data_IF_351112583096
#
_entry.id   IF_351112583096
#
_cell.length_a   1.000
_cell.length_b   1.000
_cell.length_c   1.000
_cell.angle_alpha   90.00
_cell.angle_beta   90.00
_cell.angle_gamma   90.00
#
_symmetry.space_group_name_H-M   'P 1'
#
loop_
_entity.id
_entity.type
_entity.pdbx_description
1 polymer ?
#
# COMPACT_ATOMS: atom_id res chain seq x y z
N UNK A 1 -58.98 60.48 75.32
CA UNK A 1 -59.77 59.69 75.37
C UNK A 1 -59.50 58.27 74.47
N UNK A 2 -59.05 57.72 75.33
CA UNK A 2 -59.11 56.13 75.34
C UNK A 2 -58.47 55.16 76.33
N UNK A 3 -58.55 55.76 77.51
CA UNK A 3 -57.38 55.82 78.53
C UNK A 3 -58.63 55.03 79.70
N UNK A 4 -60.11 55.61 79.92
CA UNK A 4 -61.09 54.91 80.50
C UNK A 4 -61.82 53.82 80.11
N UNK A 5 -61.59 53.46 78.59
CA UNK A 5 -62.55 51.80 78.47
C UNK A 5 -61.55 51.02 79.25
N UNK A 6 -60.15 51.11 79.56
CA UNK A 6 -59.10 49.92 79.87
C UNK A 6 -59.66 49.54 81.30
N UNK A 7 -60.54 50.69 82.42
CA UNK A 7 -60.71 50.44 83.85
C UNK A 7 -61.70 49.49 84.21
N UNK A 8 -62.88 50.14 82.94
CA UNK A 8 -64.52 49.67 83.11
C UNK A 8 -64.67 48.08 82.68
N UNK A 9 -63.72 47.75 81.65
CA UNK A 9 -63.34 45.74 81.56
C UNK A 9 -62.89 45.31 82.51
N UNK A 10 -62.11 45.89 83.97
CA UNK A 10 -61.84 45.32 84.86
C UNK A 10 -62.82 44.92 86.20
N UNK A 11 -64.24 45.98 85.87
CA UNK A 11 -65.83 45.65 86.84
C UNK A 11 -66.46 44.55 86.22
N UNK A 12 -66.39 44.15 85.02
CA UNK A 12 -67.17 42.69 85.00
C UNK A 12 -66.23 41.34 85.20
N UNK A 13 -66.05 40.85 86.11
CA UNK A 13 -64.84 39.67 86.09
C UNK A 13 -65.03 38.85 84.49
N UNK A 14 -66.78 38.48 84.09
CA UNK A 14 -67.04 36.98 83.76
C UNK A 14 -66.14 37.74 82.21
N UNK A 15 -66.79 38.87 81.78
CA UNK A 15 -66.18 39.50 80.21
C UNK A 15 -64.27 39.55 80.28
N UNK A 16 -64.00 39.46 81.21
CA UNK A 16 -62.76 39.70 81.04
C UNK A 16 -61.87 38.05 80.94
N UNK A 17 -62.19 37.53 81.96
CA UNK A 17 -62.07 35.82 81.91
C UNK A 17 -62.72 35.47 80.56
N UNK A 18 -63.38 35.72 80.27
CA UNK A 18 -63.87 35.19 78.77
C UNK A 18 -62.61 36.11 77.70
N UNK A 19 -62.69 37.02 78.01
CA UNK A 19 -61.08 37.45 76.79
C UNK A 19 -60.10 36.68 77.08
N UNK A 20 -59.66 36.72 78.16
CA UNK A 20 -58.54 36.07 78.42
C UNK A 20 -58.47 34.29 78.50
N UNK A 21 -59.70 33.80 78.30
CA UNK A 21 -59.88 32.19 77.87
C UNK A 21 -59.93 32.18 76.55
N UNK A 22 -60.46 33.30 75.52
CA UNK A 22 -60.16 33.46 73.92
C UNK A 22 -58.54 33.81 74.06
N UNK A 23 -58.01 34.34 74.54
CA UNK A 23 -56.69 34.64 74.23
C UNK A 23 -55.60 33.52 74.35
N UNK A 24 -56.38 32.89 75.49
CA UNK A 24 -55.37 31.43 75.97
C UNK A 24 -55.54 30.32 74.89
N UNK A 25 -57.25 30.22 74.51
CA UNK A 25 -57.89 29.26 73.48
C UNK A 25 -56.78 29.72 71.76
N UNK A 26 -56.87 31.20 71.89
CA UNK A 26 -56.34 31.62 70.53
C UNK A 26 -54.61 30.81 70.36
N UNK A 27 -53.94 31.35 71.81
CA UNK A 27 -52.82 30.71 72.35
C UNK A 27 -52.46 29.58 71.85
N UNK A 28 -53.12 28.65 72.66
CA UNK A 28 -53.41 27.17 72.18
C UNK A 28 -53.77 26.26 70.81
N UNK A 29 -54.58 27.37 69.95
CA UNK A 29 -54.92 26.95 68.58
C UNK A 29 -53.68 27.26 67.88
N UNK A 30 -53.37 27.93 67.89
CA UNK A 30 -51.64 28.55 67.27
C UNK A 30 -50.58 27.50 67.37
N UNK A 31 -50.48 27.40 69.09
CA UNK A 31 -49.44 26.39 69.45
C UNK A 31 -49.76 25.24 68.79
N UNK A 32 -51.46 24.17 68.70
CA UNK A 32 -51.72 23.26 67.93
C UNK A 32 -51.09 23.41 66.23
N UNK A 33 -51.63 24.50 65.98
CA UNK A 33 -51.50 24.57 64.34
C UNK A 33 -49.66 24.89 64.12
N UNK A 34 -49.10 25.20 65.29
CA UNK A 34 -47.72 25.11 64.46
C UNK A 34 -47.11 23.40 64.67
N UNK A 35 -47.25 22.92 65.73
CA UNK A 35 -47.21 21.63 65.83
C UNK A 35 -47.61 20.75 65.02
N UNK A 36 -48.91 21.19 64.18
CA UNK A 36 -49.30 20.00 63.18
C UNK A 36 -48.78 20.45 61.88
N UNK A 37 -48.25 21.96 61.64
CA UNK A 37 -47.47 22.31 60.21
C UNK A 37 -46.46 21.44 60.43
N UNK A 38 -45.38 21.46 61.81
CA UNK A 38 -44.31 20.63 61.88
C UNK A 38 -44.25 19.20 61.91
N UNK A 39 -44.96 18.71 62.21
CA UNK A 39 -45.29 17.39 62.19
C UNK A 39 -45.72 16.55 60.73
N UNK A 40 -46.63 17.60 60.33
CA UNK A 40 -46.77 17.03 58.59
C UNK A 40 -45.28 17.93 57.51
N UNK A 41 -44.85 18.21 58.07
CA UNK A 41 -43.34 18.25 57.62
C UNK A 41 -42.62 17.31 58.04
N UNK A 42 -42.29 16.97 58.92
CA UNK A 42 -41.26 15.59 59.73
C UNK A 42 -41.93 14.16 58.88
N UNK A 43 -43.27 14.28 58.70
CA UNK A 43 -43.37 13.46 57.82
C UNK A 43 -43.72 13.24 56.32
N UNK A 44 -43.43 14.57 55.48
CA UNK A 44 -43.04 14.69 54.40
C UNK A 44 -41.22 14.49 54.36
N UNK A 45 -40.55 14.35 54.96
CA UNK A 45 -39.62 14.29 55.51
C UNK A 45 -38.87 12.81 55.18
N UNK A 46 -39.88 12.35 56.56
CA UNK A 46 -39.89 10.80 56.72
C UNK A 46 -39.89 10.22 55.71
N UNK A 47 -41.23 10.32 54.98
CA UNK A 47 -41.55 9.46 53.84
C UNK A 47 -40.56 9.75 52.17
N UNK A 48 -40.20 10.89 52.46
CA UNK A 48 -38.87 10.76 51.65
C UNK A 48 -37.75 10.41 51.68
N UNK A 49 -37.63 9.99 53.01
CA UNK A 49 -36.36 9.66 53.49
C UNK A 49 -36.83 7.83 53.28
N UNK A 50 -37.33 7.53 53.50
CA UNK A 50 -37.78 5.94 53.08
C UNK A 50 -37.90 5.89 52.01
N UNK A 51 -38.51 6.51 50.57
CA UNK A 51 -38.13 6.61 49.54
C UNK A 51 -37.27 6.45 48.96
N UNK A 52 -36.35 7.38 49.45
CA UNK A 52 -34.86 7.37 48.88
C UNK A 52 -33.75 5.88 49.66
N UNK A 53 -34.27 5.33 50.51
CA UNK A 53 -33.63 4.83 51.45
C UNK A 53 -34.42 3.00 50.40
N UNK A 54 -35.23 2.85 49.87
CA UNK A 54 -35.58 2.10 49.14
C UNK A 54 -35.07 2.21 47.43
N UNK A 55 -34.76 3.35 47.22
CA UNK A 55 -34.43 3.26 45.96
C UNK A 55 -32.83 3.28 45.95
N UNK A 56 -32.11 3.35 47.23
CA UNK A 56 -30.58 3.03 47.11
C UNK A 56 -30.74 1.32 47.35
N UNK A 57 -31.31 0.87 48.09
CA UNK A 57 -31.50 -0.81 47.96
C UNK A 57 -31.70 -1.06 46.92
N UNK A 58 -32.70 -0.45 45.53
CA UNK A 58 -33.11 -1.61 44.64
C UNK A 58 -31.70 -0.97 43.37
N UNK A 59 -31.07 0.33 43.88
CA UNK A 59 -29.75 0.40 42.71
C UNK A 59 -28.91 -0.54 43.22
N UNK A 60 -28.73 -0.87 44.47
CA UNK A 60 -27.76 -1.99 45.20
C UNK A 60 -28.10 -3.50 44.56
N UNK A 61 -29.24 -3.28 44.63
CA UNK A 61 -29.39 -5.06 43.91
C UNK A 61 -29.35 -4.95 42.38
N UNK A 62 -29.80 -3.35 41.80
CA UNK A 62 -29.40 -3.15 40.23
C UNK A 62 -27.71 -3.62 40.04
N UNK A 63 -27.21 -2.99 40.60
CA UNK A 63 -25.55 -3.14 40.89
C UNK A 63 -24.82 -4.31 40.84
N UNK A 64 -25.51 -5.14 41.92
CA UNK A 64 -25.03 -6.46 42.08
C UNK A 64 -25.48 -7.78 40.76
N UNK A 65 -26.88 -7.75 40.82
CA UNK A 65 -26.76 -8.41 38.89
C UNK A 65 -26.27 -8.15 38.24
N UNK A 66 -25.94 -6.49 37.89
CA UNK A 66 -25.35 -6.24 36.58
C UNK A 66 -23.46 -6.53 37.19
N UNK A 67 -23.31 -6.54 37.89
CA UNK A 67 -22.00 -7.08 38.06
C UNK A 67 -21.69 -8.91 38.07
N UNK A 68 -23.14 -9.08 38.39
CA UNK A 68 -22.99 -10.73 38.47
C UNK A 68 -22.79 -11.02 37.25
N UNK A 69 -23.50 -10.27 36.17
CA UNK A 69 -23.79 -10.60 34.80
C UNK A 69 -23.00 -10.58 34.05
N UNK A 70 -21.68 -9.38 34.40
CA UNK A 70 -20.50 -8.84 33.69
C UNK A 70 -19.44 -9.88 34.14
N UNK A 71 -19.91 -10.43 35.17
CA UNK A 71 -18.52 -11.97 35.81
C UNK A 71 -19.07 -13.03 34.58
N UNK A 72 -20.26 -13.30 34.96
CA UNK A 72 -20.61 -14.56 33.59
C UNK A 72 -20.48 -14.53 32.62
N UNK A 73 -20.23 -13.20 31.99
CA UNK A 73 -19.90 -13.04 30.49
C UNK A 73 -18.52 -12.88 30.21
N UNK A 74 -17.60 -12.77 31.15
CA UNK A 74 -16.47 -12.36 30.81
C UNK A 74 -15.47 -14.10 31.13
N UNK A 75 -16.75 -14.93 32.11
CA UNK A 75 -16.28 -15.93 32.26
C UNK A 75 -16.65 -16.88 30.98
N UNK A 76 -17.86 -16.95 30.64
CA UNK A 76 -18.05 -16.93 28.71
C UNK A 76 -17.11 -16.55 27.94
N UNK A 77 -16.79 -15.79 27.66
CA UNK A 77 -15.90 -15.20 27.16
C UNK A 77 -14.46 -15.88 26.97
N UNK A 78 -13.68 -16.11 28.17
CA UNK A 78 -12.29 -16.74 28.14
C UNK A 78 -12.79 -18.28 28.10
N UNK A 79 -13.83 -18.66 28.33
CA UNK A 79 -14.09 -20.19 27.86
C UNK A 79 -14.08 -20.07 26.84
N UNK A 80 -14.82 -19.38 26.09
CA UNK A 80 -15.01 -19.49 24.23
C UNK A 80 -13.63 -19.55 23.85
N UNK A 81 -12.66 -18.11 24.19
CA UNK A 81 -11.60 -18.22 23.43
C UNK A 81 -10.47 -19.03 24.02
N UNK A 82 -10.87 -20.37 24.65
CA UNK A 82 -9.94 -21.30 25.66
C UNK A 82 -10.32 -22.52 24.32
N UNK A 83 -11.62 -22.40 24.40
CA UNK A 83 -12.17 -23.69 22.77
C UNK A 83 -11.66 -23.32 21.77
N UNK A 84 -11.67 -21.58 21.52
CA UNK A 84 -11.23 -21.46 20.05
C UNK A 84 -9.40 -21.62 20.04
N UNK A 85 -8.79 -21.56 20.85
CA UNK A 85 -7.57 -21.94 21.05
C UNK A 85 -6.90 -23.30 21.04
N UNK A 86 -7.76 -23.81 21.56
CA UNK A 86 -8.01 -25.74 21.65
C UNK A 86 -7.89 -26.32 20.35
N UNK A 87 -9.21 -25.32 19.21
CA UNK A 87 -9.97 -26.36 18.06
C UNK A 87 -8.49 -25.73 17.23
N UNK A 88 -7.86 -23.91 17.16
CA UNK A 88 -6.95 -24.05 16.06
C UNK A 88 -5.72 -24.84 16.55
N UNK A 89 -5.22 -25.26 17.96
CA UNK A 89 -4.61 -26.06 17.95
C UNK A 89 -4.24 -27.54 17.41
N UNK A 90 -5.93 -28.16 17.54
CA UNK A 90 -5.96 -29.43 16.91
C UNK A 90 -6.17 -29.24 15.55
N UNK A 91 -6.01 -28.46 14.87
CA UNK A 91 -6.09 -28.03 13.02
C UNK A 91 -5.29 -28.32 12.67
N UNK A 92 -4.33 -27.33 13.35
CA UNK A 92 -2.51 -27.48 12.96
C UNK A 92 -1.82 -28.86 13.01
N UNK A 93 -2.35 -29.83 14.21
CA UNK A 93 -2.19 -31.03 14.44
C UNK A 93 -2.21 -32.14 13.01
N UNK A 94 -3.61 -31.87 12.99
CA UNK A 94 -4.08 -31.92 11.75
C UNK A 94 -3.38 -31.93 10.39
N UNK A 95 -3.19 -30.48 10.35
CA UNK A 95 -2.29 -29.87 9.16
C UNK A 95 -0.93 -30.40 8.90
N UNK A 96 -0.45 -31.02 10.01
CA UNK A 96 1.10 -31.73 9.98
C UNK A 96 0.85 -32.65 9.62
N UNK A 97 -0.23 -33.70 10.14
CA UNK A 97 -0.41 -34.96 9.85
C UNK A 97 -0.56 -35.18 8.38
N UNK A 98 -1.28 -34.21 7.54
CA UNK A 98 -1.43 -33.75 6.33
C UNK A 98 -0.06 -33.69 5.46
N UNK A 99 0.38 -32.78 5.74
CA UNK A 99 1.76 -32.55 5.53
C UNK A 99 2.46 -33.70 5.00
N UNK A 100 2.42 -34.47 6.50
CA UNK A 100 4.03 -35.67 6.67
C UNK A 100 3.15 -36.42 5.51
N UNK A 101 1.76 -36.69 5.40
CA UNK A 101 1.28 -37.80 3.99
C UNK A 101 1.53 -37.31 2.62
N UNK A 102 1.57 -36.12 2.24
CA UNK A 102 2.29 -35.73 1.06
C UNK A 102 3.84 -36.03 0.67
N UNK A 103 4.65 -35.75 1.95
CA UNK A 103 5.86 -36.02 2.22
C UNK A 103 6.33 -37.20 2.23
N UNK A 104 5.56 -38.27 2.57
CA UNK A 104 5.71 -40.10 2.49
C UNK A 104 4.93 -40.39 1.12
N UNK A 105 4.39 -39.51 0.55
CA UNK A 105 4.06 -39.86 -0.85
C UNK A 105 5.10 -39.77 -1.93
N UNK A 106 5.82 -38.19 -1.91
CA UNK A 106 6.82 -38.19 -2.40
C UNK A 106 8.19 -39.41 -2.26
N UNK A 107 8.04 -39.72 -0.91
CA UNK A 107 9.33 -40.56 -0.92
C UNK A 107 8.55 -42.14 -1.00
N UNK A 108 7.76 -42.38 -2.15
CA UNK A 108 7.31 -43.47 -2.44
C UNK A 108 7.13 -44.72 -1.34
N UNK A 109 7.21 -43.99 0.06
CA UNK A 109 6.47 -45.20 1.37
C UNK A 109 5.00 -45.97 0.83
N UNK A 110 4.72 -47.12 1.47
CA UNK A 110 3.14 -47.77 1.17
C UNK A 110 2.14 -46.69 1.73
N UNK A 111 1.78 -46.16 1.67
CA UNK A 111 0.44 -45.46 2.04
C UNK A 111 -0.78 -46.22 1.82
N UNK A 112 -1.75 -46.32 2.14
CA UNK A 112 -3.46 -46.29 1.90
C UNK A 112 -3.53 -45.93 0.13
N UNK A 113 -3.96 -46.63 -0.44
CA UNK A 113 -4.44 -45.78 -1.82
C UNK A 113 -5.70 -44.53 -1.91
N UNK A 114 -6.21 -44.71 -0.90
CA UNK A 114 -6.80 -43.21 -0.37
C UNK A 114 -6.36 -41.98 -0.15
N UNK A 115 -4.80 -42.23 0.77
CA UNK A 115 -4.16 -41.27 1.05
C UNK A 115 -3.14 -40.91 0.20
N UNK A 116 -2.75 -41.87 -0.86
CA UNK A 116 -1.72 -41.52 -2.20
C UNK A 116 -2.67 -40.79 -2.90
N UNK A 117 -3.90 -40.63 -3.19
CA UNK A 117 -4.76 -39.91 -4.01
C UNK A 117 -5.02 -38.78 -3.76
N UNK A 118 -5.27 -38.27 -2.18
CA UNK A 118 -5.02 -37.30 -1.63
C UNK A 118 -3.49 -36.46 -1.87
N UNK A 119 -2.61 -37.55 -1.39
CA UNK A 119 -1.33 -36.35 -1.25
C UNK A 119 -1.16 -36.03 -3.35
N UNK A 120 -1.38 -36.94 -3.97
CA UNK A 120 -0.86 -36.59 -5.42
C UNK A 120 -1.98 -35.37 -5.56
N UNK A 121 -3.02 -35.38 -5.36
CA UNK A 121 -3.94 -34.07 -6.07
C UNK A 121 -3.48 -33.01 -4.99
N UNK A 122 -3.49 -32.63 -3.63
CA UNK A 122 -2.87 -31.69 -3.13
C UNK A 122 -0.99 -31.53 -3.59
N UNK A 123 -0.52 -32.00 -4.08
CA UNK A 123 0.87 -32.11 -5.29
C UNK A 123 0.77 -30.93 -6.52
N UNK A 124 -0.48 -31.64 -6.94
CA UNK A 124 -0.67 -31.12 -8.04
C UNK A 124 -1.42 -29.73 -8.58
N UNK A 125 -2.62 -29.35 -7.02
CA UNK A 125 -3.00 -28.22 -6.65
C UNK A 125 -2.05 -27.01 -6.21
N UNK A 126 -0.82 -27.74 -5.75
CA UNK A 126 0.05 -26.83 -5.40
C UNK A 126 1.33 -26.69 -6.52
N UNK A 127 1.56 -27.18 -7.45
CA UNK A 127 1.45 -27.20 -8.16
C UNK A 127 1.21 -26.10 -9.30
N UNK A 128 0.42 -26.34 -9.87
CA UNK A 128 -0.79 -25.59 -10.43
C UNK A 128 -1.14 -23.95 -10.07
N UNK A 129 -1.14 -23.84 -8.56
CA UNK A 129 -1.03 -22.49 -7.53
C UNK A 129 0.47 -22.07 -8.25
N UNK A 130 1.59 -22.45 -7.88
CA UNK A 130 2.78 -22.16 -8.41
C UNK A 130 2.72 -21.87 -9.72
N UNK A 131 2.21 -22.46 -10.18
CA UNK A 131 2.51 -21.76 -11.68
C UNK A 131 1.56 -20.89 -12.32
N UNK A 132 0.09 -20.90 -11.53
CA UNK A 132 -0.35 -19.42 -11.74
C UNK A 132 -0.11 -17.80 -11.08
N UNK A 133 1.50 -18.24 -9.87
CA UNK A 133 2.03 -17.07 -9.46
C UNK A 133 2.99 -16.82 -10.52
N UNK A 134 3.22 -17.46 -11.28
CA UNK A 134 4.70 -17.77 -12.23
C UNK A 134 4.12 -16.85 -13.55
N UNK A 135 2.85 -17.32 -13.67
CA UNK A 135 2.38 -16.92 -14.78
C UNK A 135 1.76 -15.41 -15.20
N UNK A 136 1.19 -14.82 -13.67
CA UNK A 136 1.29 -13.82 -13.37
C UNK A 136 2.50 -12.76 -13.37
N UNK A 137 3.54 -13.28 -13.08
CA UNK A 137 4.49 -12.58 -12.58
C UNK A 137 5.27 -12.53 -14.24
N UNK A 138 4.88 -13.56 -15.02
CA UNK A 138 5.63 -13.28 -16.51
C UNK A 138 4.87 -12.56 -17.40
N UNK A 139 3.67 -11.85 -16.89
CA UNK A 139 2.56 -10.95 -18.10
C UNK A 139 3.06 -9.71 -17.09
N UNK A 140 3.65 -9.40 -15.73
CA UNK A 140 4.10 -7.82 -15.89
C UNK A 140 6.18 -7.86 -16.30
N UNK A 141 6.64 -6.78 -16.30
CA UNK A 141 8.27 -6.20 -16.43
C UNK A 141 8.92 -7.64 -15.57
N UNK A 142 9.53 -8.15 -16.51
CA UNK A 142 10.90 -9.10 -16.09
C UNK A 142 12.14 -8.43 -16.39
N UNK A 143 13.04 -8.58 -15.33
CA UNK A 143 14.45 -8.44 -15.99
C UNK A 143 15.03 -9.69 -16.12
N UNK A 144 15.15 -10.38 -14.17
CA UNK A 144 15.70 -11.62 -13.72
C UNK A 144 15.29 -12.37 -13.42
N UNK A 145 15.50 -13.80 -13.06
CA UNK A 145 14.69 -14.97 -12.50
C UNK A 145 14.48 -14.67 -11.23
N UNK A 146 15.32 -14.37 -10.72
CA UNK A 146 15.48 -13.46 -9.43
C UNK A 146 13.91 -12.71 -9.04
N UNK A 147 13.11 -12.65 -9.43
CA UNK A 147 11.64 -11.46 -9.68
C UNK A 147 10.48 -13.08 -9.74
N UNK A 148 10.87 -14.00 -10.43
CA UNK A 148 10.48 -15.37 -9.97
C UNK A 148 10.58 -15.80 -8.92
N UNK A 149 11.32 -16.05 -8.22
CA UNK A 149 12.27 -16.69 -6.77
C UNK A 149 11.63 -15.57 -6.07
N UNK A 150 11.46 -14.63 -6.11
CA UNK A 150 10.78 -13.19 -4.68
C UNK A 150 8.85 -13.34 -5.01
N UNK A 151 8.86 -13.48 -6.15
CA UNK A 151 7.03 -13.69 -5.93
C UNK A 151 6.50 -15.17 -5.62
N UNK A 152 7.40 -16.53 -5.91
CA UNK A 152 6.79 -17.35 -5.18
C UNK A 152 7.21 -17.43 -3.74
N UNK A 153 8.16 -16.69 -3.16
CA UNK A 153 8.59 -16.81 -1.91
C UNK A 153 7.23 -15.42 -1.34
N UNK A 154 6.60 -14.50 -1.73
CA UNK A 154 5.65 -14.04 -1.11
C UNK A 154 4.57 -14.59 -1.44
N UNK A 155 4.45 -15.86 -2.20
CA UNK A 155 3.60 -16.95 -2.13
C UNK A 155 3.51 -17.90 -1.27
N UNK A 156 4.37 -17.98 -0.25
CA UNK A 156 4.61 -19.28 0.83
C UNK A 156 4.74 -20.37 0.32
N UNK A 157 5.84 -19.90 -1.16
CA UNK A 157 6.93 -21.21 -1.40
C UNK A 157 8.30 -21.07 -1.06
N UNK A 158 8.84 -22.17 -0.44
CA UNK A 158 10.52 -22.15 -0.20
C UNK A 158 10.99 -22.52 -1.68
N UNK A 159 12.26 -22.24 -1.93
CA UNK A 159 13.01 -22.11 -3.10
C UNK A 159 14.17 -23.16 -2.10
N UNK A 160 14.86 -24.32 -2.83
CA UNK A 160 15.89 -25.05 -1.97
C UNK A 160 16.84 -24.88 -3.48
N UNK A 161 17.90 -24.31 -3.80
CA UNK A 161 19.08 -25.11 -4.71
C UNK A 161 19.80 -26.13 -4.18
N UNK A 162 19.55 -27.32 -5.04
CA UNK A 162 20.38 -28.48 -4.68
C UNK A 162 22.30 -28.31 -5.53
N UNK A 163 23.00 -28.99 -5.22
CA UNK A 163 24.40 -29.21 -5.46
C UNK A 163 24.69 -29.24 -7.14
N UNK A 164 23.12 -29.93 -7.42
CA UNK A 164 23.23 -30.49 -9.05
C UNK A 164 22.54 -28.99 -10.02
N UNK A 165 22.80 -27.94 -8.99
CA UNK A 165 21.73 -27.02 -9.82
C UNK A 165 20.52 -26.92 -10.34
N UNK A 166 19.43 -27.99 -9.82
CA UNK A 166 18.32 -27.73 -9.98
C UNK A 166 17.30 -27.19 -8.89
N UNK A 167 15.99 -26.79 -9.04
CA UNK A 167 16.16 -25.69 -7.88
C UNK A 167 14.37 -26.32 -7.44
N UNK A 168 14.14 -26.82 -6.18
CA UNK A 168 13.42 -27.55 -5.43
C UNK A 168 12.86 -26.16 -5.08
N UNK A 169 10.82 -26.35 -5.22
CA UNK A 169 9.66 -25.50 -4.79
C UNK A 169 9.59 -26.39 -3.74
N UNK A 170 9.00 -25.92 -2.79
CA UNK A 170 8.14 -26.64 -1.17
C UNK A 170 7.01 -25.51 -0.51
N UNK A 171 5.92 -26.16 -1.09
CA UNK A 171 4.81 -24.98 -0.42
C UNK A 171 4.87 -25.25 0.78
N UNK A 172 5.20 -24.27 1.56
CA UNK A 172 4.78 -23.81 3.26
C UNK A 172 3.42 -24.69 3.84
N UNK A 173 2.49 -24.70 2.92
CA UNK A 173 1.04 -24.96 4.04
C UNK A 173 1.05 -26.42 3.42
N UNK A 174 1.41 -26.87 2.08
CA UNK A 174 0.81 -28.11 1.33
C UNK A 174 2.42 -28.76 1.81
N UNK A 175 3.14 -28.63 1.88
CA UNK A 175 4.57 -29.20 1.94
C UNK A 175 5.09 -30.13 0.79
N UNK A 176 3.93 -29.91 -0.19
CA UNK A 176 4.60 -30.27 -1.61
C UNK A 176 5.59 -29.99 -2.21
N UNK A 177 6.67 -30.86 -2.74
CA UNK A 177 7.95 -30.33 -3.41
C UNK A 177 7.38 -30.96 -4.33
N UNK A 178 8.16 -29.95 -5.73
CA UNK A 178 9.00 -30.16 -6.67
C UNK A 178 9.68 -30.01 -7.25
N UNK A 179 10.02 -30.06 -8.39
CA UNK A 179 11.18 -29.00 -9.44
C UNK A 179 10.66 -27.87 -9.92
N UNK A 180 11.14 -27.01 -9.87
CA UNK A 180 10.71 -25.53 -10.97
C UNK A 180 10.84 -25.67 -12.32
N UNK A 181 11.69 -26.35 -12.96
CA UNK A 181 11.40 -27.10 -14.27
C UNK A 181 10.23 -28.12 -14.55
N UNK A 182 9.58 -28.47 -13.70
CA UNK A 182 8.31 -28.83 -13.75
C UNK A 182 7.58 -27.75 -13.96
N UNK A 183 7.60 -26.89 -14.08
CA UNK A 183 6.44 -25.86 -13.89
C UNK A 183 6.17 -25.24 -15.72
N UNK A 184 5.10 -25.84 -15.97
CA UNK A 184 4.83 -25.34 -17.67
C UNK A 184 3.85 -24.65 -17.58
N UNK A 185 4.34 -22.98 -17.18
CA UNK A 185 3.15 -21.80 -17.22
C UNK A 185 2.62 -21.89 -18.74
N UNK A 186 1.32 -21.85 -18.54
CA UNK A 186 0.65 -21.63 -19.89
C UNK A 186 1.40 -23.12 -20.85
N UNK A 187 1.71 -24.16 -20.86
CA UNK A 187 1.99 -25.47 -21.19
C UNK A 187 3.16 -25.44 -21.97
N UNK A 188 4.29 -24.21 -21.88
CA UNK A 188 5.31 -24.48 -22.17
C UNK A 188 6.80 -24.14 -20.83
N UNK A 189 7.99 -24.80 -21.00
CA UNK A 189 9.24 -24.63 -20.28
C UNK A 189 9.09 -23.18 -19.81
N UNK A 190 9.42 -23.23 -18.36
CA UNK A 190 9.62 -22.09 -18.32
C UNK A 190 10.85 -20.64 -18.29
N UNK A 191 12.05 -21.35 -19.12
CA UNK A 191 13.57 -20.84 -19.03
C UNK A 191 12.79 -20.09 -19.99
N UNK A 192 12.35 -20.90 -21.36
CA UNK A 192 11.79 -20.16 -22.67
C UNK A 192 10.75 -19.16 -22.70
N UNK A 193 9.97 -18.98 -21.81
CA UNK A 193 8.98 -17.76 -21.39
C UNK A 193 9.64 -16.92 -20.27
N UNK A 194 10.61 -17.23 -19.62
CA UNK A 194 11.19 -15.81 -18.49
C UNK A 194 12.04 -15.51 -19.81
N UNK A 195 12.80 -15.96 -20.62
CA UNK A 195 13.64 -15.38 -21.58
C UNK A 195 12.93 -14.18 -22.69
N UNK A 196 11.58 -14.93 -22.92
CA UNK A 196 10.87 -14.07 -23.81
C UNK A 196 10.39 -12.76 -23.31
N UNK A 197 9.75 -13.42 -22.01
CA UNK A 197 9.51 -12.06 -20.93
C UNK A 197 10.91 -11.17 -20.99
N UNK A 198 12.17 -11.56 -20.36
CA UNK A 198 12.93 -10.20 -20.41
C UNK A 198 12.93 -9.64 -21.58
N UNK A 199 13.23 -10.30 -22.91
CA UNK A 199 13.39 -9.69 -24.16
C UNK A 199 12.23 -8.86 -24.47
N UNK A 200 10.86 -9.03 -24.04
CA UNK A 200 9.77 -8.08 -24.31
C UNK A 200 9.83 -6.79 -23.50
N UNK A 201 10.50 -7.28 -22.05
CA UNK A 201 10.79 -6.00 -20.96
C UNK A 201 11.43 -5.03 -21.53
N UNK A 202 13.16 -6.02 -21.78
CA UNK A 202 14.10 -5.01 -22.59
C UNK A 202 13.73 -4.16 -23.63
N UNK A 203 12.66 -4.33 -24.63
CA UNK A 203 12.09 -3.92 -25.62
C UNK A 203 11.21 -2.65 -24.88
N UNK A 204 10.83 -2.82 -24.09
CA UNK A 204 9.92 -1.85 -23.65
C UNK A 204 10.22 -0.90 -23.40
N UNK A 205 11.60 -1.48 -22.22
CA UNK A 205 12.41 -0.26 -21.76
C UNK A 205 13.30 0.55 -22.86
N UNK A 206 13.96 -0.09 -23.29
CA UNK A 206 14.52 0.63 -24.50
C UNK A 206 13.41 1.55 -24.94
N UNK A 207 12.43 1.47 -25.66
CA UNK A 207 11.24 1.91 -26.25
C UNK A 207 10.84 3.33 -25.46
N UNK A 208 10.58 3.04 -23.71
CA UNK A 208 10.30 4.10 -22.98
C UNK A 208 11.30 4.98 -23.02
N UNK A 209 12.83 4.79 -22.95
CA UNK A 209 14.05 5.24 -23.10
C UNK A 209 14.04 6.45 -23.94
N UNK A 210 13.51 5.68 -25.51
CA UNK A 210 13.56 6.41 -26.82
C UNK A 210 12.55 7.35 -26.99
N UNK A 211 11.53 7.12 -25.88
CA UNK A 211 10.66 8.66 -25.75
C UNK A 211 10.66 9.26 -24.78
N UNK A 212 11.23 8.96 -23.73
CA UNK A 212 11.95 9.56 -22.70
C UNK A 212 12.88 10.82 -23.36
N UNK A 213 13.80 10.35 -23.77
CA UNK A 213 14.79 11.28 -24.90
C UNK A 213 14.41 12.55 -26.25
N UNK A 214 13.26 11.82 -26.45
CA UNK A 214 12.18 12.65 -27.57
C UNK A 214 11.49 13.92 -26.61
N UNK A 215 11.15 13.64 -25.30
CA UNK A 215 10.56 14.66 -24.33
C UNK A 215 11.42 15.68 -23.60
N UNK A 216 12.66 14.84 -23.58
CA UNK A 216 13.82 15.56 -22.87
C UNK A 216 14.05 17.50 -23.42
N UNK A 217 13.50 18.48 -22.51
CA UNK A 217 14.03 19.70 -23.03
C UNK A 217 15.46 19.98 -23.41
N UNK A 218 16.32 18.97 -22.77
CA UNK A 218 17.78 19.16 -22.87
C UNK A 218 18.13 18.54 -24.63
N UNK A 219 17.40 17.87 -24.85
CA UNK A 219 17.78 16.94 -26.24
C UNK A 219 17.64 18.25 -27.32
N UNK A 220 18.12 17.52 -28.20
CA UNK A 220 18.14 18.78 -29.89
C UNK A 220 17.85 17.52 -30.47
N UNK A 221 16.43 18.03 -31.53
CA UNK A 221 15.73 17.26 -32.04
C UNK A 221 15.94 17.83 -33.80
N UNK A 222 16.28 16.73 -34.54
CA UNK A 222 16.26 16.68 -36.26
C UNK A 222 15.13 16.20 -36.48
N UNK A 223 14.73 16.56 -37.82
CA UNK A 223 13.75 16.00 -38.76
C UNK A 223 14.65 16.04 -39.71
N UNK A 224 14.38 14.20 -40.82
CA UNK A 224 14.85 14.18 -42.06
C UNK A 224 13.51 13.67 -42.74
N UNK A 225 13.67 14.44 -43.77
CA UNK A 225 12.74 14.05 -44.62
C UNK A 225 13.42 13.14 -46.04
N UNK A 226 13.26 12.12 -45.93
CA UNK A 226 13.91 11.17 -47.04
C UNK A 226 12.89 10.81 -48.40
N UNK A 227 13.28 10.65 -49.66
CA UNK A 227 12.33 10.09 -50.94
C UNK A 227 12.37 9.11 -50.61
N UNK A 228 12.87 8.13 -50.07
CA UNK A 228 13.26 6.82 -50.20
C UNK A 228 13.29 5.67 -49.32
N UNK A 229 12.54 4.69 -49.25
CA UNK A 229 12.69 3.98 -48.26
C UNK A 229 14.23 3.35 -47.52
N UNK A 230 15.04 3.21 -48.81
CA UNK A 230 15.76 2.20 -48.38
C UNK A 230 17.45 4.01 -47.99
N UNK A 231 16.67 5.05 -48.47
CA UNK A 231 17.80 6.52 -47.82
C UNK A 231 17.11 6.70 -46.28
N UNK A 232 15.91 6.64 -46.36
CA UNK A 232 15.22 6.69 -44.65
C UNK A 232 16.17 5.71 -43.83
N UNK A 233 15.98 4.17 -43.99
CA UNK A 233 16.46 3.07 -42.98
C UNK A 233 17.74 3.60 -42.89
N UNK A 234 18.83 3.65 -44.46
CA UNK A 234 20.28 3.92 -44.05
C UNK A 234 21.03 5.02 -43.15
N UNK A 235 20.02 6.22 -43.23
CA UNK A 235 20.38 7.10 -42.35
C UNK A 235 19.81 7.18 -40.83
N UNK A 236 19.06 6.74 -40.62
CA UNK A 236 18.06 5.91 -39.64
C UNK A 236 19.13 5.01 -38.49
N UNK A 237 19.64 3.84 -39.36
CA UNK A 237 20.75 3.10 -38.48
C UNK A 237 22.33 4.17 -38.52
N UNK A 238 22.09 4.93 -39.61
CA UNK A 238 24.04 5.64 -39.34
C UNK A 238 23.62 6.75 -38.22
N UNK A 239 22.34 7.28 -37.91
CA UNK A 239 22.23 8.13 -36.48
C UNK A 239 22.27 7.24 -35.07
N UNK A 240 21.62 5.82 -35.46
CA UNK A 240 21.52 5.05 -34.45
C UNK A 240 23.17 4.91 -33.75
N UNK A 241 24.05 4.41 -34.71
CA UNK A 241 25.41 3.83 -34.82
C UNK A 241 25.90 5.13 -34.10
N UNK A 242 25.73 6.18 -34.87
CA UNK A 242 26.64 7.33 -34.50
C UNK A 242 26.10 7.92 -32.81
N UNK A 243 24.88 7.71 -32.20
CA UNK A 243 24.24 7.26 -30.58
C UNK A 243 23.37 8.32 -30.42
N UNK A 244 22.97 8.78 -31.49
CA UNK A 244 21.40 9.51 -31.69
C UNK A 244 19.98 8.96 -31.37
N UNK A 245 19.17 8.95 -31.10
CA UNK A 245 18.04 7.93 -30.65
C UNK A 245 16.92 8.59 -31.58
N UNK A 246 16.77 7.32 -32.77
CA UNK A 246 15.58 7.60 -33.53
C UNK A 246 14.15 7.02 -33.15
N UNK A 247 13.27 7.70 -32.52
CA UNK A 247 12.07 7.61 -32.05
C UNK A 247 10.49 7.41 -32.76
N UNK A 248 10.84 7.63 -34.07
CA UNK A 248 9.80 7.87 -34.69
C UNK A 248 10.14 7.90 -35.88
N UNK A 249 9.76 7.03 -37.01
CA UNK A 249 9.74 6.72 -38.45
C UNK A 249 8.26 6.76 -38.87
N UNK A 250 7.82 7.61 -39.98
CA UNK A 250 6.71 7.94 -40.35
C UNK A 250 6.57 8.31 -41.59
N UNK A 251 5.10 7.48 -42.30
CA UNK A 251 5.56 7.92 -44.20
C UNK A 251 4.34 9.10 -44.01
N UNK A 252 4.85 10.14 -44.41
CA UNK A 252 3.98 10.98 -45.10
C UNK A 252 3.45 11.48 -46.16
N UNK A 253 2.02 11.90 -46.39
CA UNK A 253 1.28 12.16 -47.66
C UNK A 253 1.53 12.24 -48.70
N UNK A 254 2.52 12.93 -49.16
CA UNK A 254 3.79 13.08 -50.38
C UNK A 254 4.80 11.57 -50.56
N UNK A 255 4.23 10.40 -50.29
CA UNK A 255 4.99 9.16 -50.01
C UNK A 255 6.36 9.37 -49.86
N UNK A 256 7.60 10.53 -49.14
CA UNK A 256 8.00 10.59 -48.00
C UNK A 256 8.43 9.90 -46.98
N UNK A 257 9.44 9.72 -46.17
CA UNK A 257 9.60 9.18 -45.57
C UNK A 257 10.50 10.39 -44.25
N UNK A 258 9.33 10.34 -42.77
CA UNK A 258 10.01 11.74 -41.74
C UNK A 258 10.92 10.22 -40.81
N UNK A 259 11.89 10.84 -40.80
CA UNK A 259 12.82 9.62 -39.65
C UNK A 259 12.87 11.16 -38.40
N UNK A 260 12.58 11.16 -37.29
CA UNK A 260 12.52 12.08 -36.36
C UNK A 260 13.36 11.51 -34.65
N UNK A 261 14.28 11.85 -35.06
CA UNK A 261 15.98 11.74 -34.26
C UNK A 261 16.10 12.81 -32.91
N UNK A 262 16.65 12.76 -31.98
CA UNK A 262 16.61 13.23 -30.91
C UNK A 262 18.16 12.88 -30.18
N UNK A 263 19.27 13.51 -29.74
CA UNK A 263 20.43 13.22 -29.41
C UNK A 263 20.72 14.59 -27.96
N UNK A 264 21.36 13.76 -27.25
CA UNK A 264 21.86 15.05 -26.23
C UNK A 264 23.33 15.12 -27.10
N UNK A 265 24.21 16.51 -25.97
CA UNK A 265 25.29 16.54 -27.06
C UNK A 265 26.43 16.29 -25.85
N UNK A 266 26.93 14.83 -26.51
CA UNK A 266 27.76 14.00 -25.52
C UNK A 266 29.12 14.54 -25.84
N UNK A 267 29.80 14.41 -25.84
CA UNK A 267 31.54 14.73 -25.88
C UNK A 267 31.91 12.96 -26.82
N UNK A 268 31.30 11.70 -26.56
CA UNK A 268 31.39 10.83 -27.35
C UNK A 268 30.84 10.53 -29.15
N UNK A 269 29.69 11.29 -28.81
CA UNK A 269 29.02 11.09 -30.00
C UNK A 269 28.31 12.00 -30.52
N UNK A 270 29.01 13.54 -30.51
CA UNK A 270 28.42 14.62 -31.41
C UNK A 270 29.09 14.71 -32.44
N UNK A 271 30.20 13.79 -32.89
CA UNK A 271 31.27 14.46 -33.70
C UNK A 271 30.58 13.14 -35.03
N UNK A 272 30.43 12.02 -34.37
CA UNK A 272 29.53 11.34 -35.25
C UNK A 272 28.11 11.43 -35.77
N UNK A 273 27.99 12.14 -34.76
CA UNK A 273 26.15 12.59 -35.55
C UNK A 273 26.43 13.45 -36.26
N UNK A 274 27.31 14.85 -35.78
CA UNK A 274 27.32 16.07 -36.92
C UNK A 274 28.14 15.60 -38.16
N UNK A 275 28.78 14.49 -38.40
CA UNK A 275 29.23 13.50 -39.53
C UNK A 275 28.44 13.28 -40.33
N UNK A 276 27.37 12.38 -39.60
CA UNK A 276 26.01 11.81 -40.30
C UNK A 276 24.89 12.67 -41.00
N UNK A 277 25.02 13.65 -40.13
CA UNK A 277 23.93 14.76 -40.50
C UNK A 277 24.03 15.58 -42.08
N UNK A 278 25.76 16.10 -41.65
CA UNK A 278 26.37 16.69 -42.89
C UNK A 278 26.48 15.90 -44.26
N UNK A 279 26.10 14.38 -44.06
CA UNK A 279 26.57 13.37 -44.95
C UNK A 279 24.93 13.62 -45.14
N UNK A 280 24.40 13.52 -44.47
CA UNK A 280 22.92 13.55 -45.12
C UNK A 280 22.21 14.72 -45.75
N UNK A 281 22.81 15.97 -45.06
CA UNK A 281 22.60 17.23 -46.03
C UNK A 281 23.19 17.71 -47.65
N UNK A 282 24.01 16.84 -48.11
CA UNK A 282 24.56 16.30 -48.99
C UNK A 282 23.73 15.01 -50.16
N UNK A 283 23.21 14.58 -49.78
CA UNK A 283 22.54 12.91 -50.19
C UNK A 283 21.25 13.74 -50.78
N UNK A 284 21.43 13.35 -52.16
CA UNK A 284 20.41 13.91 -52.89
C UNK A 284 18.80 12.96 -52.62
N UNK A 285 18.35 13.73 -52.38
CA UNK A 285 16.45 13.08 -51.88
C UNK A 285 16.11 13.50 -50.58
N UNK A 286 17.39 14.26 -49.23
CA UNK A 286 17.43 13.72 -48.22
C UNK A 286 17.31 15.60 -47.71
N UNK A 287 16.48 15.77 -46.89
CA UNK A 287 16.23 17.04 -46.84
C UNK A 287 16.44 16.40 -45.01
N UNK A 288 17.57 17.79 -44.38
CA UNK A 288 17.62 17.69 -42.73
C UNK A 288 16.98 18.89 -42.44
N UNK A 289 16.51 18.79 -41.53
CA UNK A 289 16.03 20.23 -40.79
C UNK A 289 16.16 19.66 -39.39
N UNK A 290 16.78 21.06 -38.77
CA UNK A 290 17.92 21.05 -37.45
C UNK A 290 17.06 22.47 -36.65
N UNK A 291 16.67 23.08 -36.20
CA UNK A 291 16.71 24.09 -35.17
C UNK A 291 18.05 24.73 -35.41
N UNK A 292 17.79 25.81 -35.87
CA UNK A 292 18.58 26.90 -35.69
C UNK A 292 19.52 27.04 -34.47
N UNK A 293 18.70 26.88 -33.64
CA UNK A 293 19.33 27.19 -31.54
C UNK A 293 20.26 25.85 -31.61
N UNK A 294 19.75 24.28 -31.91
CA UNK A 294 20.66 23.24 -31.84
C UNK A 294 21.79 22.97 -32.62
N UNK A 295 21.59 23.84 -34.15
CA UNK A 295 22.66 23.30 -35.00
C UNK A 295 23.71 24.68 -34.58
N UNK A 296 23.22 25.78 -33.99
CA UNK A 296 24.20 26.64 -33.59
C UNK A 296 25.26 26.18 -32.21
N UNK A 297 24.49 25.68 -30.96
CA UNK A 297 25.21 24.81 -30.00
C UNK A 297 25.64 23.29 -30.43
N UNK A 298 25.46 23.04 -31.35
CA UNK A 298 26.30 21.97 -32.01
C UNK A 298 27.87 22.04 -32.17
N UNK A 299 27.86 23.27 -33.15
CA UNK A 299 28.87 23.76 -34.05
C UNK A 299 29.63 24.66 -32.87
N UNK A 300 29.14 24.63 -31.85
CA UNK A 300 30.01 25.51 -30.62
C UNK A 300 30.90 24.32 -30.29
N UNK A 301 29.56 23.46 -29.90
CA UNK A 301 30.77 22.09 -28.77
C UNK A 301 31.60 21.24 -29.96
N UNK A 302 31.38 21.37 -31.22
CA UNK A 302 32.48 20.74 -31.89
C UNK A 302 33.74 21.52 -32.13
N UNK A 303 33.31 23.13 -31.95
CA UNK A 303 34.41 24.05 -31.62
C UNK A 303 35.50 23.81 -30.14
N UNK A 304 34.51 23.20 -29.33
CA UNK A 304 35.58 23.32 -28.11
C UNK A 304 36.41 22.18 -27.89
N UNK A 305 35.49 21.18 -29.01
CA UNK A 305 36.03 19.69 -28.63
C UNK A 305 37.32 19.75 -29.45
N UNK A 306 37.68 20.28 -30.37
CA UNK A 306 38.71 20.61 -31.91
C UNK A 306 39.44 21.21 -30.56
N UNK A 307 39.40 22.28 -29.77
CA UNK A 307 40.34 23.21 -29.17
C UNK A 307 40.82 22.38 -27.99
N UNK A 308 39.95 21.18 -27.31
CA UNK A 308 40.13 20.64 -26.00
C UNK A 308 41.59 19.52 -26.84
N UNK A 309 41.55 18.74 -27.52
CA UNK A 309 42.16 18.08 -28.61
C UNK A 309 43.27 18.72 -28.93
N UNK A 310 43.57 19.44 -29.45
CA UNK A 310 44.33 20.28 -29.46
C UNK A 310 45.59 20.76 -28.48
N UNK A 311 44.58 21.21 -27.71
CA UNK A 311 45.66 21.19 -25.95
C UNK A 311 45.85 20.03 -25.51
N UNK A 312 45.29 18.89 -25.86
CA UNK A 312 46.01 17.59 -25.34
C UNK A 312 47.34 17.11 -26.43
N UNK A 313 47.03 17.61 -27.67
CA UNK A 313 48.03 17.30 -28.43
C UNK A 313 49.66 18.05 -28.49
N UNK A 314 49.04 19.29 -27.75
CA UNK A 314 50.54 20.30 -27.28
C UNK A 314 50.62 19.80 -25.60
N UNK A 315 51.00 19.39 -25.07
CA UNK A 315 51.67 18.91 -23.64
C UNK A 315 52.25 20.62 -23.78
N UNK A 316 52.38 21.37 -22.65
CA UNK A 316 52.94 22.73 -22.37
C UNK A 316 54.35 22.49 -22.32
N UNK A 317 55.09 22.88 -23.69
CA UNK A 317 56.40 23.27 -23.16
C UNK A 317 56.72 23.68 -22.10
N UNK A 318 57.20 23.20 -21.11
CA UNK A 318 57.25 23.80 -19.67
C UNK A 318 58.34 25.40 -19.59
N UNK A 319 57.71 26.27 -19.39
CA UNK A 319 58.44 27.21 -19.13
C UNK A 319 59.06 27.12 -17.72
N UNK A 320 60.21 26.51 -18.22
CA UNK A 320 61.10 26.59 -17.32
C UNK A 320 61.60 27.70 -16.58
N UNK A 321 60.84 28.16 -15.00
CA UNK A 321 61.44 28.86 -14.20
C UNK A 321 62.99 28.95 -14.05
N UNK A 322 63.88 29.42 -14.31
CA UNK A 322 65.35 29.77 -13.99
C UNK A 322 65.01 30.84 -12.65
N UNK A 323 65.07 30.52 -11.44
CA UNK A 323 66.17 31.34 -10.72
C UNK A 323 66.86 30.39 -9.58
#
# INVERSE_FOLDING_TARGET
MLGEKKWREHLNPQAYIERELARMNEHLARQVGLVNAKLAEVATVATANTLEHERAKILEKQLATSKKTQQQTAAALEQTKQELAAKIAALQKQEKLYAQVVVRTAQGEALSPALRQWATRAQEQSRQKATTVIEQTLRGPVTELKQVYTALQQNGYALQELATGQVLVRGQQSQALFALDSLQPNGYPLAEQLQQAITRTQREQEQARKHALAQDPRAAHVRLLAADTEQAHYFACALEQAGANVWQVQRLPDHQLEVRVSYCFDWHTIEAISQTLTQGRRTPGIVVEEDRANQTARYTALRTLERERTREQQPEQGHGFSL
#
